data_IF_470859841399
#
_entry.id   IF_470859841399
#
_cell.length_a   1.000
_cell.length_b   1.000
_cell.length_c   1.000
_cell.angle_alpha   90.00
_cell.angle_beta   90.00
_cell.angle_gamma   90.00
#
_symmetry.space_group_name_H-M   'P 1'
#
loop_
_entity.id
_entity.type
_entity.pdbx_description
1 polymer ?
#
# COMPACT_ATOMS: atom_id res chain seq x y z
N UNK A 1 31.07 -8.78 10.91
CA UNK A 1 30.12 -7.85 10.55
C UNK A 1 28.93 -7.81 9.73
N UNK A 2 27.90 -8.71 10.17
CA UNK A 2 26.62 -8.69 8.78
C UNK A 2 26.26 -7.50 8.99
N UNK A 3 25.71 -7.06 7.80
CA UNK A 3 25.37 -5.79 7.52
C UNK A 3 24.02 -6.41 7.52
N UNK A 4 23.01 -5.37 8.22
CA UNK A 4 21.78 -5.33 8.41
C UNK A 4 21.39 -4.75 7.25
N UNK A 5 20.64 -5.92 6.90
CA UNK A 5 19.54 -5.43 5.46
C UNK A 5 18.82 -4.48 5.82
N UNK A 6 18.47 -4.18 7.11
CA UNK A 6 16.78 -2.81 7.32
C UNK A 6 17.82 -1.95 6.68
N UNK A 7 19.20 -1.41 7.17
CA UNK A 7 20.03 -0.21 7.30
C UNK A 7 20.09 0.21 5.79
N UNK A 8 20.55 -0.77 5.09
CA UNK A 8 20.60 -0.58 3.58
C UNK A 8 19.62 -0.19 2.96
N UNK A 9 18.43 -1.08 2.96
CA UNK A 9 17.30 -0.81 2.53
C UNK A 9 16.85 0.18 2.57
N UNK A 10 17.09 1.28 3.73
CA UNK A 10 16.74 2.45 4.48
C UNK A 10 17.47 3.20 3.33
N UNK A 11 18.27 3.43 2.87
CA UNK A 11 19.41 4.42 1.79
C UNK A 11 18.31 3.96 0.43
N UNK A 12 17.78 2.65 0.07
CA UNK A 12 17.27 2.70 -0.94
C UNK A 12 15.68 3.64 -1.14
N UNK A 13 14.97 3.17 -0.33
CA UNK A 13 13.96 4.23 0.18
C UNK A 13 14.67 6.05 -0.27
N UNK A 14 15.72 6.16 0.49
CA UNK A 14 15.70 7.64 0.72
C UNK A 14 16.52 8.19 -0.72
N UNK A 15 17.20 7.56 -1.45
CA UNK A 15 17.36 7.47 -2.47
C UNK A 15 16.46 8.18 -3.58
N UNK A 16 15.38 7.11 -4.05
CA UNK A 16 14.38 7.49 -4.58
C UNK A 16 13.49 8.29 -3.77
N UNK A 17 13.20 8.81 -2.81
CA UNK A 17 12.87 9.76 -2.63
C UNK A 17 13.11 11.40 -2.71
N UNK A 18 14.25 11.19 -1.97
CA UNK A 18 14.96 12.51 -3.18
C UNK A 18 15.34 12.95 -4.04
N UNK A 19 15.13 12.16 -5.14
CA UNK A 19 15.63 11.56 -6.30
C UNK A 19 13.95 12.69 -7.01
N UNK A 20 13.24 11.92 -6.56
CA UNK A 20 11.27 12.06 -6.54
C UNK A 20 10.93 13.81 -6.19
N UNK A 21 11.30 14.26 -5.22
CA UNK A 21 11.36 15.64 -4.62
C UNK A 21 12.17 16.70 -5.50
N UNK A 22 12.47 16.18 -6.44
CA UNK A 22 13.39 17.41 -7.02
C UNK A 22 12.38 17.77 -8.65
N UNK A 23 11.28 17.31 -7.91
CA UNK A 23 10.32 17.38 -9.04
C UNK A 23 8.59 17.61 -8.51
N UNK A 24 8.81 18.45 -6.94
CA UNK A 24 7.77 18.30 -6.48
C UNK A 24 7.09 19.70 -7.15
N UNK A 25 6.31 19.61 -7.35
CA UNK A 25 5.23 21.17 -7.94
C UNK A 25 5.61 21.34 -9.44
N UNK A 26 6.62 20.41 -9.80
CA UNK A 26 7.02 20.75 -11.43
C UNK A 26 5.83 20.63 -12.21
N UNK A 27 4.63 19.91 -11.98
CA UNK A 27 3.64 19.44 -12.34
C UNK A 27 3.69 18.33 -13.15
N UNK A 28 5.06 17.18 -13.49
CA UNK A 28 5.41 16.81 -13.92
C UNK A 28 5.18 15.14 -13.11
N UNK A 29 4.28 14.09 -13.56
CA UNK A 29 4.19 12.87 -12.73
C UNK A 29 5.36 11.96 -13.31
N UNK A 30 5.24 11.52 -14.74
CA UNK A 30 6.03 11.03 -15.47
C UNK A 30 7.66 11.22 -14.84
N UNK A 31 7.98 11.71 -14.70
CA UNK A 31 9.14 12.51 -14.52
C UNK A 31 9.79 12.69 -12.90
N UNK A 32 8.82 12.52 -12.06
CA UNK A 32 9.10 12.60 -10.53
C UNK A 32 9.29 11.06 -10.41
N UNK A 33 8.15 9.82 -11.22
CA UNK A 33 8.09 8.73 -10.89
C UNK A 33 9.50 8.04 -11.65
N UNK A 34 9.77 8.39 -12.60
CA UNK A 34 11.22 8.16 -13.44
C UNK A 34 12.44 8.29 -12.75
N UNK A 35 12.55 9.30 -11.83
CA UNK A 35 13.09 9.62 -11.00
C UNK A 35 13.62 9.14 -10.30
N UNK A 36 12.20 8.52 -9.35
CA UNK A 36 12.22 7.43 -8.37
C UNK A 36 12.91 5.97 -8.89
N UNK A 37 12.03 5.45 -9.96
CA UNK A 37 12.67 4.24 -10.52
C UNK A 37 13.85 3.74 -10.61
N UNK A 38 14.42 4.94 -10.94
CA UNK A 38 15.53 4.84 -11.71
C UNK A 38 16.76 4.98 -10.22
N UNK A 39 16.46 5.96 -9.33
CA UNK A 39 17.55 6.30 -8.12
C UNK A 39 17.36 4.81 -7.07
N UNK A 40 15.48 3.86 -6.51
CA UNK A 40 15.89 3.07 -6.36
C UNK A 40 16.51 1.70 -6.71
N UNK A 41 16.79 1.97 -7.96
CA UNK A 41 16.96 0.88 -8.87
C UNK A 41 18.54 0.62 -8.92
N UNK A 42 19.20 1.51 -9.22
CA UNK A 42 20.64 1.62 -8.55
C UNK A 42 20.77 1.82 -7.35
N UNK A 43 20.01 2.33 -5.93
CA UNK A 43 20.36 1.67 -5.04
C UNK A 43 20.17 0.19 -4.79
N UNK A 44 19.51 -0.55 -4.91
CA UNK A 44 19.57 -1.60 -4.81
C UNK A 44 20.33 -2.67 -4.92
N UNK A 45 21.40 -1.88 -6.33
CA UNK A 45 22.66 -2.90 -6.68
C UNK A 45 23.71 -3.22 -5.75
N UNK A 46 23.75 -1.97 -4.63
CA UNK A 46 24.58 -2.12 -3.33
C UNK A 46 23.79 -2.72 -2.54
N UNK A 47 23.02 -3.51 -2.48
CA UNK A 47 22.57 -4.05 -1.36
C UNK A 47 22.49 -5.87 -1.26
N UNK A 48 23.63 -6.48 0.10
CA UNK A 48 24.09 -7.72 0.00
C UNK A 48 22.75 -8.47 -0.05
N UNK A 49 21.77 -8.50 -1.08
CA UNK A 49 21.01 -10.00 -1.44
C UNK A 49 20.67 -10.56 -2.54
N UNK A 50 19.86 -11.27 -2.99
CA UNK A 50 19.36 -12.14 -3.79
C UNK A 50 18.16 -11.58 -4.18
N UNK A 51 17.51 -10.45 -4.31
CA UNK A 51 15.87 -10.35 -4.51
C UNK A 51 15.21 -10.88 -5.73
N UNK A 52 13.49 -10.24 -5.75
CA UNK A 52 13.23 -10.76 -6.56
C UNK A 52 11.74 -9.79 -6.44
N UNK A 53 11.89 -8.98 -7.38
CA UNK A 53 10.29 -8.24 -7.48
C UNK A 53 9.20 -9.04 -7.63
N UNK A 54 8.31 -8.90 -6.37
CA UNK A 54 6.85 -9.67 -6.82
C UNK A 54 5.90 -8.39 -7.03
N UNK A 55 5.74 -7.24 -6.66
CA UNK A 55 5.33 -6.16 -6.63
C UNK A 55 6.15 -5.17 -6.99
N UNK A 56 6.07 -4.08 -8.29
CA UNK A 56 6.83 -3.27 -8.66
C UNK A 56 5.87 -2.37 -10.07
N UNK A 57 6.51 -1.59 -10.88
CA UNK A 57 6.24 -0.98 -11.75
C UNK A 57 5.21 -1.46 -13.05
N UNK A 58 5.20 -2.77 -12.91
CA UNK A 58 4.37 -3.24 -13.81
C UNK A 58 4.85 -4.79 -14.50
N UNK A 59 4.09 -5.06 -15.42
CA UNK A 59 4.84 -6.70 -16.42
C UNK A 59 6.07 -6.23 -16.74
N UNK A 60 7.23 -7.00 -17.46
CA UNK A 60 8.28 -6.77 -18.06
C UNK A 60 8.11 -6.19 -19.33
N UNK A 61 7.19 -5.99 -19.89
CA UNK A 61 6.54 -5.89 -21.26
C UNK A 61 5.97 -4.08 -21.00
N UNK A 62 5.80 -3.79 -19.65
CA UNK A 62 4.93 -2.40 -20.05
C UNK A 62 5.92 -1.55 -18.86
N UNK A 63 6.90 -1.79 -17.83
CA UNK A 63 8.10 -1.62 -17.22
C UNK A 63 9.84 -2.05 -17.84
N UNK A 64 10.19 -0.97 -18.01
CA UNK A 64 11.69 -1.42 -18.25
C UNK A 64 12.60 -1.56 -17.26
N UNK A 65 12.32 -1.11 -15.78
CA UNK A 65 12.81 -1.46 -14.79
C UNK A 65 11.72 -1.56 -13.80
N UNK A 66 12.27 -2.23 -12.34
CA UNK A 66 11.55 -2.81 -11.36
C UNK A 66 10.12 -3.25 -11.53
N UNK A 67 10.28 -3.98 -12.73
CA UNK A 67 9.10 -5.37 -13.33
C UNK A 67 8.70 -6.64 -12.59
N UNK A 68 8.05 -6.69 -12.20
CA UNK A 68 7.33 -8.30 -11.93
C UNK A 68 8.43 -9.22 -12.61
N UNK A 69 9.29 -9.75 -11.87
CA UNK A 69 10.16 -11.10 -12.07
C UNK A 69 11.62 -10.15 -11.83
N UNK A 70 11.99 -9.41 -11.87
CA UNK A 70 13.10 -8.28 -12.00
C UNK A 70 13.90 -9.31 -10.91
N UNK A 71 15.42 -9.20 -11.16
CA UNK A 71 16.00 -9.57 -10.04
C UNK A 71 16.80 -8.45 -9.53
N UNK A 72 17.00 -8.13 -8.13
CA UNK A 72 17.79 -7.15 -8.05
C UNK A 72 18.55 -7.46 -6.66
N UNK A 73 19.71 -6.45 -6.25
CA UNK A 73 20.03 -7.16 -5.32
C UNK A 73 22.19 -6.98 -5.98
N UNK A 74 22.99 -6.85 -5.04
CA UNK A 74 24.13 -7.66 -5.62
C UNK A 74 24.39 -8.64 -5.84
N UNK A 75 23.43 -9.60 -6.13
CA UNK A 75 23.50 -11.16 -5.75
C UNK A 75 23.85 -11.86 -5.22
N UNK A 76 24.85 -11.16 -3.73
CA UNK A 76 24.76 -11.97 -3.07
C UNK A 76 24.25 -12.28 -1.64
N UNK A 77 23.61 -13.09 -0.89
CA UNK A 77 23.05 -13.57 0.53
C UNK A 77 21.73 -14.01 0.11
N UNK A 78 20.70 -14.05 0.96
CA UNK A 78 19.38 -14.40 0.92
C UNK A 78 18.86 -14.34 -0.39
N UNK A 79 18.00 -15.30 -0.73
CA UNK A 79 16.91 -14.92 -1.41
C UNK A 79 15.59 -14.45 -1.10
N UNK A 80 15.17 -13.47 -1.25
CA UNK A 80 14.01 -12.57 -0.65
C UNK A 80 12.84 -12.01 -2.25
N UNK A 81 11.33 -11.90 -1.68
CA UNK A 81 10.89 -11.28 -2.47
C UNK A 81 10.53 -9.81 -1.85
N UNK A 82 10.46 -8.83 -3.13
CA UNK A 82 10.34 -7.62 -2.60
C UNK A 82 9.21 -7.02 -3.16
N UNK A 83 7.96 -6.40 -2.49
CA UNK A 83 7.27 -5.39 -3.24
C UNK A 83 7.84 -3.85 -2.86
N UNK A 84 7.51 -3.26 -4.38
CA UNK A 84 8.16 -1.82 -4.30
C UNK A 84 6.71 -0.79 -4.62
N UNK A 85 7.23 0.75 -4.62
CA UNK A 85 6.53 1.63 -5.14
C UNK A 85 7.52 2.71 -4.79
N UNK A 86 8.33 2.85 -6.29
CA UNK A 86 9.32 3.81 -5.43
C UNK A 86 8.85 4.77 -5.63
N UNK A 87 7.84 5.61 -5.80
CA UNK A 87 6.82 6.35 -5.76
C UNK A 87 5.43 6.48 -5.70
N UNK A 88 5.36 6.43 -4.53
CA UNK A 88 3.44 6.44 -3.92
C UNK A 88 3.27 7.89 -4.25
N UNK A 89 2.28 7.89 -5.23
CA UNK A 89 1.75 9.32 -5.33
C UNK A 89 2.46 10.53 -5.92
N UNK A 90 2.75 9.75 -7.40
CA UNK A 90 3.49 10.94 -8.54
C UNK A 90 2.72 11.70 -8.58
N UNK A 91 0.95 11.96 -8.21
CA UNK A 91 0.38 13.36 -8.59
C UNK A 91 0.61 14.19 -7.59
N UNK A 92 0.94 13.86 -6.56
CA UNK A 92 1.04 14.37 -5.25
C UNK A 92 2.02 15.17 -4.94
N UNK A 93 3.25 14.36 -5.72
CA UNK A 93 4.35 15.34 -6.07
C UNK A 93 4.41 15.80 -7.13
N UNK A 94 3.40 16.09 -8.32
CA UNK A 94 3.63 16.98 -9.22
C UNK A 94 2.86 17.92 -8.94
N UNK A 95 1.91 17.86 -8.08
CA UNK A 95 1.00 19.03 -7.59
C UNK A 95 1.94 19.92 -5.98
N UNK A 96 2.65 19.17 -5.58
CA UNK A 96 3.67 19.77 -4.49
C UNK A 96 2.96 19.60 -3.11
N UNK A 97 2.01 18.82 -3.00
CA UNK A 97 0.82 18.05 -1.90
C UNK A 97 1.38 17.09 -0.76
N UNK A 98 1.22 16.73 -0.13
CA UNK A 98 1.62 16.36 1.31
C UNK A 98 0.95 14.98 1.34
N UNK A 99 2.06 13.38 1.56
CA UNK A 99 2.48 12.63 1.64
C UNK A 99 2.37 11.52 0.76
N UNK A 100 3.15 12.05 -0.15
CA UNK A 100 3.75 11.29 -1.49
C UNK A 100 4.97 10.37 -0.41
N UNK A 101 5.37 9.62 -0.87
CA UNK A 101 6.49 8.35 -0.06
C UNK A 101 7.37 7.06 -1.05
N UNK A 102 7.98 7.10 -0.42
CA UNK A 102 8.61 5.98 -1.25
C UNK A 102 8.65 4.47 -0.53
N UNK A 103 8.50 3.38 -0.60
CA UNK A 103 8.26 2.02 -0.37
C UNK A 103 8.63 0.90 -0.95
N UNK A 104 9.50 0.09 0.47
CA UNK A 104 9.47 -1.38 0.09
C UNK A 104 9.33 -1.99 1.41
N UNK A 105 8.66 -3.06 0.87
CA UNK A 105 8.91 -4.24 1.65
C UNK A 105 9.38 -5.76 1.36
N UNK A 106 9.85 -6.33 2.37
CA UNK A 106 10.54 -7.42 1.72
C UNK A 106 10.73 -8.41 3.00
N UNK A 107 10.42 -9.54 2.47
CA UNK A 107 10.05 -11.13 3.21
C UNK A 107 10.82 -12.56 2.47
N UNK A 108 10.39 -13.34 2.99
CA UNK A 108 11.47 -14.72 2.48
C UNK A 108 10.31 -14.80 1.28
N UNK A 109 10.50 -15.83 0.50
CA UNK A 109 10.40 -16.18 -0.36
C UNK A 109 8.78 -16.44 -0.59
N UNK A 110 7.60 -16.29 -0.91
CA UNK A 110 6.48 -16.69 -1.21
C UNK A 110 5.82 -16.15 -0.51
N UNK A 111 6.50 -14.67 0.77
CA UNK A 111 5.59 -14.52 1.76
C UNK A 111 4.56 -13.04 1.64
N UNK A 112 4.68 -12.39 -0.47
CA UNK A 112 3.38 -11.65 -0.28
C UNK A 112 2.40 -12.52 -1.09
N UNK A 113 1.37 -12.03 -1.26
CA UNK A 113 0.62 -11.94 -2.07
C UNK A 113 0.85 -11.55 -3.56
N UNK A 114 1.29 -12.46 -4.68
CA UNK A 114 1.71 -12.16 -5.45
C UNK A 114 -0.15 -11.40 -6.13
N UNK A 115 -0.41 -10.36 -5.61
CA UNK A 115 -1.45 -9.45 -6.11
C UNK A 115 -1.18 -8.61 -7.72
N UNK A 116 -2.51 -9.30 -8.74
CA UNK A 116 -2.39 -8.43 -9.98
C UNK A 116 -2.47 -7.44 -9.98
N UNK A 117 -1.91 -6.10 -11.03
CA UNK A 117 -2.80 -5.23 -11.26
C UNK A 117 -3.95 -4.48 -11.56
N UNK A 118 -4.92 -5.11 -10.47
CA UNK A 118 -6.12 -4.21 -10.13
C UNK A 118 -7.03 -3.84 -8.74
N UNK A 119 -8.20 -3.35 -8.78
CA UNK A 119 -8.77 -3.10 -7.60
C UNK A 119 -8.48 -3.96 -6.20
N UNK A 120 -8.60 -3.67 -5.11
CA UNK A 120 -8.87 -3.90 -3.45
C UNK A 120 -9.41 -3.28 -3.07
N UNK A 121 -10.70 -3.90 -2.19
CA UNK A 121 -11.24 -3.02 -1.71
C UNK A 121 -11.24 -3.53 -0.13
N UNK A 122 -10.25 -2.49 0.97
CA UNK A 122 -8.99 -2.57 2.01
C UNK A 122 -10.45 -2.13 3.27
N UNK A 123 -9.88 -2.71 4.34
CA UNK A 123 -9.97 -2.31 5.55
C UNK A 123 -8.84 -2.07 6.32
N UNK A 124 -8.20 -1.07 7.21
CA UNK A 124 -7.25 -1.52 7.71
C UNK A 124 -7.42 -0.16 9.03
N UNK A 125 -6.51 -1.00 10.05
CA UNK A 125 -6.33 -0.51 11.61
C UNK A 125 -5.18 -0.65 12.09
N UNK A 126 -4.87 0.01 13.29
CA UNK A 126 -3.75 0.33 14.09
C UNK A 126 -3.73 -1.32 15.02
N UNK A 127 -2.79 -1.24 16.22
CA UNK A 127 -2.60 -2.06 17.19
C UNK A 127 -4.33 -2.35 18.25
N UNK A 128 -4.47 -0.85 17.98
CA UNK A 128 -5.80 -0.98 18.91
C UNK A 128 -7.20 -1.17 18.74
N UNK A 129 -7.08 -1.76 17.55
CA UNK A 129 -8.42 -2.19 16.79
C UNK A 129 -8.10 -3.42 16.13
N UNK A 130 -6.59 -4.44 16.82
CA UNK A 130 -6.40 -5.27 15.88
C UNK A 130 -7.34 -6.49 16.28
N UNK A 131 -8.11 -7.20 15.26
CA UNK A 131 -8.74 -8.49 15.09
C UNK A 131 -10.65 -7.18 15.32
N UNK A 132 -10.51 -6.44 15.16
CA UNK A 132 -11.68 -5.86 15.35
C UNK A 132 -12.72 -5.77 14.04
N UNK A 133 -11.68 -5.53 12.69
CA UNK A 133 -12.06 -5.58 11.46
C UNK A 133 -12.51 -6.75 10.44
N UNK A 134 -13.73 -6.87 10.23
CA UNK A 134 -14.64 -7.75 8.71
C UNK A 134 -14.88 -7.27 7.37
N UNK A 135 -14.41 -7.32 6.42
CA UNK A 135 -14.44 -7.26 5.05
C UNK A 135 -16.10 -7.61 5.03
N UNK A 136 -16.72 -9.03 5.33
CA UNK A 136 -18.04 -9.62 5.28
C UNK A 136 -19.47 -8.33 5.86
N UNK A 137 -18.65 -7.48 6.79
CA UNK A 137 -19.61 -7.12 7.22
C UNK A 137 -19.86 -5.40 6.74
N UNK A 138 -20.99 -5.28 7.04
CA UNK A 138 -21.19 -3.56 6.80
C UNK A 138 -20.04 -2.47 7.20
N UNK A 139 -19.94 -1.37 6.63
CA UNK A 139 -19.30 0.05 7.11
C UNK A 139 -19.43 0.06 8.22
N UNK A 140 -20.59 0.26 8.97
CA UNK A 140 -21.68 0.74 9.86
C UNK A 140 -21.24 -0.30 10.74
N UNK A 141 -21.56 -2.00 10.97
CA UNK A 141 -20.99 -2.66 11.97
C UNK A 141 -19.50 -2.42 12.10
N UNK A 142 -18.29 -2.32 11.18
CA UNK A 142 -17.40 -2.30 11.53
C UNK A 142 -16.81 -1.06 11.94
N UNK A 143 -17.35 0.04 11.75
CA UNK A 143 -17.43 1.44 12.76
C UNK A 143 -17.57 0.96 14.06
N UNK A 144 -18.72 0.69 14.21
CA UNK A 144 -19.22 0.30 15.61
C UNK A 144 -17.92 -1.20 16.25
N UNK A 145 -17.88 -1.97 15.69
CA UNK A 145 -16.63 -2.79 16.36
C UNK A 145 -15.30 -2.39 16.47
N UNK A 146 -14.92 -1.20 15.69
CA UNK A 146 -13.79 -0.61 15.80
C UNK A 146 -13.82 0.20 17.16
N UNK A 147 -15.21 1.24 17.56
CA UNK A 147 -15.47 2.33 18.63
C UNK A 147 -14.73 1.25 19.80
N UNK A 148 -15.78 0.08 19.79
CA UNK A 148 -15.90 -0.33 21.00
C UNK A 148 -14.53 -1.36 21.01
N UNK A 149 -13.71 -1.79 20.25
CA UNK A 149 -12.31 -2.18 20.64
C UNK A 149 -11.49 -0.93 20.86
N UNK A 150 -11.57 0.60 20.56
CA UNK A 150 -10.58 1.56 21.06
C UNK A 150 -11.30 2.17 22.03
N UNK A 151 -12.53 1.65 22.67
CA UNK A 151 -12.88 2.10 23.84
C UNK A 151 -13.95 4.14 23.79
N UNK A 152 -14.20 4.25 22.59
CA UNK A 152 -14.59 5.32 22.51
C UNK A 152 -15.82 5.02 21.35
N UNK A 153 -16.51 6.34 21.05
CA UNK A 153 -17.16 6.39 20.68
C UNK A 153 -17.55 6.87 18.82
N UNK A 154 -18.09 6.34 18.35
CA UNK A 154 -18.12 6.22 16.58
C UNK A 154 -17.76 7.65 16.12
N UNK A 155 -18.10 8.45 16.86
CA UNK A 155 -18.21 10.08 16.65
C UNK A 155 -16.43 10.63 16.54
N UNK A 156 -15.70 9.51 17.69
CA UNK A 156 -14.39 9.92 18.10
C UNK A 156 -13.46 9.08 16.21
N UNK A 157 -14.15 8.99 15.98
CA UNK A 157 -13.05 7.84 14.57
C UNK A 157 -12.98 8.84 14.11
N UNK A 158 -11.86 8.83 12.95
CA UNK A 158 -11.58 9.71 11.76
C UNK A 158 -11.08 8.49 10.69
N UNK A 159 -12.16 8.41 9.61
CA UNK A 159 -12.15 7.39 8.15
C UNK A 159 -11.20 7.76 7.49
N UNK A 160 -10.31 7.54 7.17
CA UNK A 160 -9.53 8.49 5.86
C UNK A 160 -10.43 7.03 4.49
N UNK A 161 -10.55 8.18 3.34
CA UNK A 161 -11.19 7.36 2.54
C UNK A 161 -10.82 8.19 1.30
N UNK A 162 -10.11 7.23 -0.42
CA UNK A 162 -9.59 7.89 -1.33
C UNK A 162 -11.01 8.30 -1.65
N UNK A 163 -11.34 9.96 -2.66
CA UNK A 163 -12.00 10.86 -2.74
C UNK A 163 -12.41 10.09 -4.65
N UNK A 164 -13.02 9.35 -4.61
CA UNK A 164 -13.98 8.67 -6.02
C UNK A 164 -15.28 8.53 -6.12
N UNK A 165 -15.87 8.71 -7.06
CA UNK A 165 -17.36 8.53 -7.75
C UNK A 165 -17.84 7.16 -7.17
N UNK A 166 -16.72 6.10 -6.87
CA UNK A 166 -17.09 5.16 -6.58
C UNK A 166 -16.79 4.37 -4.86
N UNK A 167 -16.91 5.54 -4.20
CA UNK A 167 -17.00 5.67 -3.06
C UNK A 167 -18.30 6.54 -1.90
N UNK A 168 -18.83 7.03 -3.12
CA UNK A 168 -20.20 7.78 -2.73
C UNK A 168 -20.96 7.59 -1.91
N UNK A 169 -21.39 6.39 -1.74
CA UNK A 169 -22.02 5.17 -1.31
C UNK A 169 -21.48 5.13 0.74
N UNK A 170 -20.09 4.42 0.23
CA UNK A 170 -19.42 4.96 1.80
C UNK A 170 -19.12 6.01 2.76
N UNK A 171 -18.94 6.85 1.51
CA UNK A 171 -18.98 8.23 2.27
C UNK A 171 -20.24 8.58 3.21
N UNK A 172 -21.31 8.24 2.40
CA UNK A 172 -22.30 8.69 2.97
C UNK A 172 -22.97 7.62 4.22
N UNK A 173 -22.56 6.70 4.56
CA UNK A 173 -22.64 5.50 5.39
C UNK A 173 -21.81 6.05 6.65
N UNK A 174 -20.55 6.29 6.63
CA UNK A 174 -19.97 7.03 7.14
C UNK A 174 -20.14 8.12 8.00
N UNK A 175 -20.67 9.14 7.26
CA UNK A 175 -21.69 10.45 7.56
C UNK A 175 -22.76 9.54 8.30
N UNK A 176 -23.34 9.18 8.06
CA UNK A 176 -24.74 8.78 9.12
C UNK A 176 -24.45 8.18 10.54
N UNK A 177 -23.53 7.55 9.95
CA UNK A 177 -22.92 6.29 11.25
C UNK A 177 -22.41 8.19 12.46
N UNK A 178 -22.26 8.68 12.17
CA UNK A 178 -21.47 10.11 12.28
C UNK A 178 -20.20 9.78 13.47
N UNK A 179 -18.99 9.06 12.62
CA UNK A 179 -17.67 9.16 12.46
C UNK A 179 -16.87 10.51 11.84
N UNK A 180 -15.92 10.84 11.63
CA UNK A 180 -15.68 11.95 11.03
C UNK A 180 -14.64 11.34 9.70
N UNK A 181 -14.41 12.23 8.50
CA UNK A 181 -14.08 11.70 7.56
C UNK A 181 -13.28 12.40 7.27
N UNK A 182 -11.95 12.33 6.43
CA UNK A 182 -10.58 12.46 6.04
C UNK A 182 -10.83 12.25 4.54
N UNK A 183 -10.99 12.52 3.47
CA UNK A 183 -11.05 12.50 2.31
C UNK A 183 -9.57 12.95 1.69
N UNK A 184 -8.59 12.05 1.20
CA UNK A 184 -7.61 12.39 -0.19
C UNK A 184 -7.38 11.53 -1.03
N UNK A 185 -7.09 12.30 -1.85
CA UNK A 185 -7.11 12.35 -3.35
C UNK A 185 -6.58 11.54 -3.94
N UNK A 186 -4.97 10.83 -2.92
CA UNK A 186 -4.22 9.48 -3.67
C UNK A 186 -3.81 9.46 -2.43
N UNK A 187 -3.00 8.47 -2.59
CA UNK A 187 -2.37 7.93 -1.20
C UNK A 187 -2.88 7.30 -0.12
N UNK A 188 -3.19 5.71 -0.39
CA UNK A 188 -3.80 4.66 0.39
C UNK A 188 -3.05 4.22 0.95
N UNK A 189 -1.54 3.81 0.78
CA UNK A 189 -0.72 3.01 1.85
C UNK A 189 -0.34 4.07 3.31
N UNK A 190 0.25 5.35 2.57
CA UNK A 190 0.37 6.29 4.08
C UNK A 190 -0.57 6.55 5.09
N UNK A 191 -1.94 6.32 4.41
CA UNK A 191 -3.08 6.42 4.81
C UNK A 191 -3.40 5.05 6.16
N UNK A 192 -3.08 4.02 4.98
CA UNK A 192 -3.06 2.80 6.21
C UNK A 192 -2.64 3.00 7.29
N UNK A 193 -0.84 2.56 7.00
CA UNK A 193 0.11 2.97 7.83
C UNK A 193 0.03 4.01 9.02
N UNK A 194 -0.80 5.35 8.20
CA UNK A 194 -1.02 5.87 9.77
C UNK A 194 -1.84 5.60 10.80
N UNK A 195 -3.37 4.73 10.65
CA UNK A 195 -3.58 4.07 11.45
C UNK A 195 -2.69 3.45 12.11
N UNK A 196 -1.88 2.82 12.41
CA UNK A 196 -0.72 2.35 13.27
C UNK A 196 0.24 3.13 14.34
N UNK A 197 -0.23 4.67 14.16
CA UNK A 197 0.24 5.54 14.93
C UNK A 197 -0.79 6.11 15.62
N UNK A 198 -0.74 6.70 17.21
CA UNK A 198 -1.67 7.52 17.48
C UNK A 198 -1.65 8.94 17.20
N UNK A 199 -0.86 9.34 17.06
CA UNK A 199 -0.77 11.02 16.68
C UNK A 199 -0.89 11.51 15.17
N UNK A 200 -1.76 10.64 14.35
CA UNK A 200 -1.66 10.92 13.13
C UNK A 200 -3.10 11.32 12.70
N UNK A 201 -3.86 10.91 13.61
CA UNK A 201 -5.30 11.24 14.15
C UNK A 201 -6.26 10.57 12.71
N UNK A 202 -5.60 9.58 12.51
CA UNK A 202 -6.28 8.65 11.52
C UNK A 202 -6.43 7.38 12.52
N UNK A 203 -7.93 6.73 12.23
CA UNK A 203 -8.09 5.59 13.35
C UNK A 203 -8.41 4.53 12.23
N UNK A 204 -8.88 4.44 11.46
CA UNK A 204 -9.22 3.87 9.87
C UNK A 204 -9.57 4.19 8.74
N UNK A 205 -8.74 3.23 7.79
CA UNK A 205 -8.79 3.15 6.48
C UNK A 205 -9.64 2.13 5.79
N UNK A 206 -10.38 2.92 4.91
CA UNK A 206 -11.40 1.95 4.46
C UNK A 206 -11.81 2.03 3.10
N UNK A 207 -12.31 1.37 2.07
CA UNK A 207 -12.46 1.51 0.66
C UNK A 207 -11.71 1.02 -0.35
N UNK A 208 -11.92 1.54 -1.96
CA UNK A 208 -11.47 0.87 -3.53
C UNK A 208 -9.93 1.38 -3.16
N UNK A 209 -8.78 1.08 -3.43
CA UNK A 209 -7.84 1.26 -4.18
C UNK A 209 -6.84 0.54 -4.89
N UNK A 210 -5.16 0.23 -5.17
CA UNK A 210 -4.79 -0.82 -6.01
C UNK A 210 -4.26 -1.67 -5.00
N UNK A 211 -4.42 -2.97 -5.89
CA UNK A 211 -3.79 -3.88 -5.28
C UNK A 211 -2.49 -4.28 -4.74
N UNK A 212 -2.10 -3.80 -5.10
CA UNK A 212 -0.07 -3.90 -4.93
C UNK A 212 -0.11 -3.28 -3.56
N UNK A 213 -0.39 -1.81 -3.77
CA UNK A 213 -0.87 -0.80 -2.84
C UNK A 213 -0.96 -1.70 -1.81
N UNK A 214 -1.77 -2.41 -1.30
CA UNK A 214 -2.61 -3.04 -0.32
C UNK A 214 -1.67 -3.65 0.56
N UNK A 215 -0.78 -4.76 -0.20
CA UNK A 215 0.21 -5.63 -0.07
C UNK A 215 1.07 -5.09 1.04
N UNK A 216 1.75 -3.80 0.21
CA UNK A 216 2.67 -3.39 0.60
C UNK A 216 2.05 -2.20 2.47
N UNK A 217 0.74 -1.86 2.51
CA UNK A 217 0.15 -1.45 3.85
C UNK A 217 0.02 -2.76 4.33
N UNK A 218 -0.57 -3.97 4.25
CA UNK A 218 -0.53 -4.85 4.96
C UNK A 218 1.03 -5.35 5.68
N UNK A 219 2.14 -5.37 4.67
CA UNK A 219 3.15 -5.56 5.16
C UNK A 219 3.75 -4.35 6.46
N UNK A 220 3.63 -3.55 6.25
CA UNK A 220 3.85 -2.40 7.15
C UNK A 220 2.77 -2.53 8.49
N UNK A 221 1.17 -2.82 8.23
CA UNK A 221 0.40 -3.13 8.96
C UNK A 221 0.89 -4.33 10.26
N UNK A 222 1.16 -5.81 9.74
CA UNK A 222 1.81 -6.70 10.46
C UNK A 222 3.06 -6.18 10.91
N UNK A 223 4.09 -5.75 10.44
CA UNK A 223 5.20 -5.04 11.41
C UNK A 223 4.60 -4.65 12.53
N UNK A 224 3.69 -3.39 12.22
CA UNK A 224 3.10 -2.56 13.66
C UNK A 224 2.47 -2.90 14.50
N UNK A 225 1.81 -4.29 13.97
CA UNK A 225 0.51 -5.05 14.78
C UNK A 225 -0.92 -4.57 15.04
N UNK A 226 -0.90 -3.95 13.67
CA UNK A 226 -2.49 -3.59 12.95
C UNK A 226 -2.93 -5.00 13.06
N UNK A 227 -4.30 -4.60 11.92
CA UNK A 227 -4.60 -5.54 10.93
C UNK A 227 -5.52 -5.14 9.74
N UNK A 228 -5.26 -5.30 8.76
CA UNK A 228 -5.95 -4.84 7.57
C UNK A 228 -6.53 -6.47 6.94
N UNK A 229 -7.57 -5.84 6.14
CA UNK A 229 -8.43 -7.08 5.18
C UNK A 229 -8.48 -6.70 3.84
N UNK A 230 -8.50 -7.22 2.42
CA UNK A 230 -8.51 -7.11 1.44
C UNK A 230 -9.22 -8.07 0.79
N UNK A 231 -10.28 -7.51 -0.03
CA UNK A 231 -10.51 -8.21 -1.08
C UNK A 231 -10.66 -8.00 -2.50
N UNK A 232 -9.67 -8.78 -3.67
CA UNK A 232 -10.32 -8.22 -5.07
C UNK A 232 -11.05 -7.70 -5.53
N UNK A 233 -11.11 -6.98 -6.33
CA UNK A 233 -12.34 -5.94 -6.81
C UNK A 233 -11.71 -5.62 -8.93
N UNK A 234 -11.79 -6.68 -9.53
CA UNK A 234 -11.33 -6.52 -10.76
C UNK A 234 -12.64 -4.95 -11.58
N UNK A 235 -11.92 -4.75 -12.22
CA UNK A 235 -12.82 -4.23 -13.39
C UNK A 235 -13.38 -4.60 -14.34
N UNK A 236 -12.73 -5.40 -14.55
CA UNK A 236 -13.25 -5.81 -15.92
C UNK A 236 -12.65 -7.70 -16.27
N UNK A 237 -13.29 -8.51 -17.26
CA UNK A 237 -13.29 -10.03 -17.06
C UNK A 237 -11.54 -10.12 -17.46
N UNK A 238 -10.77 -9.50 -18.26
CA UNK A 238 -9.73 -9.30 -18.29
C UNK A 238 -8.62 -9.51 -17.18
N UNK A 239 -9.03 -8.62 -15.92
CA UNK A 239 -8.76 -8.55 -15.19
C UNK A 239 -8.54 -10.09 -13.77
N UNK A 240 -10.04 -10.26 -13.87
CA UNK A 240 -10.42 -11.76 -13.54
C UNK A 240 -9.29 -12.81 -13.82
N UNK A 241 -9.50 -12.91 -15.79
CA UNK A 241 -8.36 -14.44 -16.06
C UNK A 241 -7.39 -13.90 -15.58
N UNK A 242 -6.61 -12.96 -15.75
CA UNK A 242 -5.26 -12.52 -15.21
C UNK A 242 -5.07 -12.69 -13.18
N UNK A 243 -5.95 -12.51 -12.55
CA UNK A 243 -5.98 -12.85 -11.48
C UNK A 243 -5.63 -14.48 -11.17
N UNK A 244 -6.56 -15.47 -12.29
CA UNK A 244 -6.74 -16.64 -12.53
C UNK A 244 -5.64 -17.59 -12.93
N UNK A 245 -4.69 -16.76 -13.82
CA UNK A 245 -3.73 -17.11 -14.45
C UNK A 245 -2.35 -16.96 -13.45
N UNK A 246 -2.60 -16.14 -12.56
CA UNK A 246 -1.54 -15.65 -11.28
C UNK A 246 -1.96 -16.60 -9.93
N UNK A 247 -3.05 -17.64 -9.70
CA UNK A 247 -3.42 -18.73 -9.37
C UNK A 247 -4.73 -18.53 -8.30
N UNK A 248 -5.15 -16.71 -8.52
CA UNK A 248 -6.56 -16.76 -7.64
C UNK A 248 -7.50 -17.11 -8.36
N UNK A 249 -8.01 -18.24 -7.42
CA UNK A 249 -9.46 -18.97 -8.04
C UNK A 249 -10.48 -18.75 -7.49
N UNK A 250 -10.23 -18.16 -6.34
CA UNK A 250 -12.20 -16.75 -5.76
C UNK A 250 -11.38 -15.52 -5.23
N UNK A 251 -12.19 -14.93 -6.39
CA UNK A 251 -11.64 -13.47 -6.18
C UNK A 251 -12.90 -12.75 -5.57
N UNK A 252 -13.75 -13.11 -4.78
CA UNK A 252 -14.68 -13.03 -3.75
C UNK A 252 -13.79 -13.38 -2.09
N UNK A 253 -12.45 -14.12 -2.32
CA UNK A 253 -11.71 -14.27 -1.16
C UNK A 253 -11.38 -12.90 0.24
N UNK A 254 -11.78 -12.92 0.81
CA UNK A 254 -11.29 -11.76 1.88
C UNK A 254 -9.88 -12.79 2.29
N UNK A 255 -8.84 -11.83 2.45
CA UNK A 255 -6.92 -11.82 2.53
C UNK A 255 -7.26 -11.01 3.93
N UNK A 256 -6.54 -11.99 4.90
CA UNK A 256 -6.54 -11.56 6.27
C UNK A 256 -4.88 -11.34 6.76
#
# INVERSE_FOLDING_TARGET
MERNLALEVVRVTEAAALSSARWMGVGNEKAADQAAVDAMRRAFEAVPFCGTVVIGEGERDEAPMLFIGERIGSGDGPELDVALDPLEGTTIVAQGRANAMSVVAITEKGGFLHAPDTYMDKIAVGPKAMGAVDLSLSPEQNLRNIADAMKCYVEDLTVVILDRPRHAELIRTVREVGARIKLIQDGDVSAAIATGFPDTGVDVLVGIGGAPEGVLAAAALQCLGGDMQGRLKPRNDQEVERARRMGIRDIDRIYR
#
